data_IF_707999090905
#
_entry.id   IF_707999090905
#
_cell.length_a   1.000
_cell.length_b   1.000
_cell.length_c   1.000
_cell.angle_alpha   90.00
_cell.angle_beta   90.00
_cell.angle_gamma   90.00
#
_symmetry.space_group_name_H-M   'P 1'
#
loop_
_entity.id
_entity.type
_entity.pdbx_description
1 polymer ?
#
# COMPACT_ATOMS: atom_id res chain seq x y z
N UNK A 1 -14.71 7.95 2.13
CA UNK A 1 -15.32 8.87 0.99
C UNK A 1 -16.73 9.58 1.51
N UNK A 2 -17.45 10.79 0.46
CA UNK A 2 -18.54 10.91 1.09
C UNK A 2 -18.47 12.00 2.26
N UNK A 3 -17.88 12.30 2.70
CA UNK A 3 -17.69 13.36 3.99
C UNK A 3 -16.72 14.43 3.61
N UNK A 4 -16.87 15.78 4.62
CA UNK A 4 -15.79 16.56 4.36
C UNK A 4 -14.77 15.89 4.68
N UNK A 5 -12.93 16.67 4.76
CA UNK A 5 -11.99 16.58 5.11
C UNK A 5 -12.30 16.96 6.56
N UNK A 6 -12.73 17.74 7.20
CA UNK A 6 -13.05 18.64 8.66
C UNK A 6 -13.42 17.24 9.00
N UNK A 7 -14.41 15.94 9.12
CA UNK A 7 -14.73 14.71 9.67
C UNK A 7 -13.44 13.91 9.96
N UNK A 8 -12.15 14.14 9.71
CA UNK A 8 -10.97 13.43 9.82
C UNK A 8 -10.00 13.86 11.08
N UNK A 9 -11.13 14.91 11.42
CA UNK A 9 -10.55 15.40 12.64
C UNK A 9 -10.46 14.37 13.85
N UNK A 10 -11.57 14.21 13.62
CA UNK A 10 -12.51 13.06 14.95
C UNK A 10 -12.48 11.42 15.18
N UNK A 11 -12.08 11.71 13.53
CA UNK A 11 -11.96 9.99 13.26
C UNK A 11 -11.02 9.07 14.05
N UNK A 12 -11.44 8.08 14.38
CA UNK A 12 -10.76 6.51 14.73
C UNK A 12 -10.47 5.72 13.93
N UNK A 13 -9.58 4.94 13.35
CA UNK A 13 -9.02 3.88 12.50
C UNK A 13 -10.24 2.92 12.82
N UNK A 14 -10.75 3.04 13.70
CA UNK A 14 -11.45 2.01 14.42
C UNK A 14 -13.15 2.03 14.03
N UNK A 15 -13.05 3.36 13.09
CA UNK A 15 -13.85 3.86 11.93
C UNK A 15 -14.21 3.06 10.82
N UNK A 16 -13.15 3.59 10.56
CA UNK A 16 -12.37 3.38 9.19
C UNK A 16 -13.01 1.58 8.95
N UNK A 17 -12.15 0.56 10.20
CA UNK A 17 -12.32 -0.36 9.98
C UNK A 17 -13.96 -1.12 10.07
N UNK A 18 -14.79 -0.51 10.85
CA UNK A 18 -16.37 -0.16 10.67
C UNK A 18 -16.46 -0.34 9.46
N UNK A 19 -16.66 0.97 8.94
CA UNK A 19 -17.35 0.95 7.30
C UNK A 19 -16.67 0.16 6.78
N UNK A 20 -15.24 -0.42 6.52
CA UNK A 20 -14.84 -1.50 6.06
C UNK A 20 -15.36 -2.89 5.91
N UNK A 21 -15.96 -3.19 7.02
CA UNK A 21 -17.20 -4.02 7.61
C UNK A 21 -18.66 -4.19 6.62
N UNK A 22 -18.87 -2.94 7.10
CA UNK A 22 -19.93 -2.31 6.87
C UNK A 22 -20.12 -2.75 4.84
N UNK A 23 -19.16 -1.71 4.30
CA UNK A 23 -19.04 -1.96 2.74
C UNK A 23 -18.81 -3.63 2.19
N UNK A 24 -17.98 -4.48 3.08
CA UNK A 24 -17.94 -6.03 3.19
C UNK A 24 -19.92 -6.57 2.59
N UNK A 25 -20.47 -6.38 4.11
CA UNK A 25 -21.68 -6.92 4.23
C UNK A 25 -22.45 -6.61 3.03
N UNK A 26 -22.83 -5.29 2.97
CA UNK A 26 -23.71 -4.58 2.02
C UNK A 26 -22.75 -5.19 0.61
N UNK A 27 -21.80 -5.36 0.39
CA UNK A 27 -21.73 -6.01 -1.12
C UNK A 27 -21.85 -7.41 -1.24
N UNK A 28 -21.40 -8.50 -0.50
CA UNK A 28 -22.14 -9.07 -0.08
C UNK A 28 -23.66 -9.66 0.00
N UNK A 29 -24.71 -8.62 0.67
CA UNK A 29 -25.97 -8.72 0.16
C UNK A 29 -26.85 -8.36 -0.85
N UNK A 30 -25.71 -7.60 -1.78
CA UNK A 30 -26.04 -7.56 -3.24
C UNK A 30 -25.59 -8.38 -3.74
N UNK A 31 -24.15 -9.12 -4.11
CA UNK A 31 -24.14 -9.94 -5.21
C UNK A 31 -24.41 -11.38 -4.33
N UNK A 32 -24.36 -11.64 -3.34
CA UNK A 32 -24.99 -13.10 -2.67
C UNK A 32 -23.12 -13.66 -2.16
N UNK A 33 -24.01 -14.76 -1.15
CA UNK A 33 -22.58 -15.19 -0.25
C UNK A 33 -21.76 -16.37 -0.96
N UNK A 34 -22.17 -16.79 -2.46
CA UNK A 34 -21.59 -17.51 -3.01
C UNK A 34 -20.84 -16.93 -4.25
N UNK A 35 -20.79 -15.70 -4.38
CA UNK A 35 -20.02 -14.93 -5.60
C UNK A 35 -18.29 -14.48 -4.82
N UNK A 36 -17.23 -14.86 -5.24
CA UNK A 36 -16.15 -15.10 -5.02
C UNK A 36 -16.01 -13.45 -4.21
N UNK A 37 -15.35 -13.34 -2.66
CA UNK A 37 -15.61 -11.69 -2.42
C UNK A 37 -14.01 -11.46 -2.44
N UNK A 38 -13.37 -10.76 -3.34
CA UNK A 38 -12.41 -9.79 -3.31
C UNK A 38 -12.14 -8.64 -2.74
N UNK A 39 -11.29 -8.02 -2.24
CA UNK A 39 -10.63 -7.13 -1.48
C UNK A 39 -9.66 -6.22 -2.26
N UNK A 40 -9.91 -4.97 -2.72
CA UNK A 40 -8.93 -4.16 -3.32
C UNK A 40 -8.19 -2.80 -2.21
N UNK A 41 -7.83 -2.87 -1.95
CA UNK A 41 -6.93 -1.74 -0.69
C UNK A 41 -5.95 -1.33 -1.49
N UNK A 42 -6.15 0.49 -1.43
CA UNK A 42 -5.30 1.64 -1.84
C UNK A 42 -4.90 2.22 -0.70
N UNK A 43 -3.41 2.50 -0.74
CA UNK A 43 -3.00 3.10 0.53
C UNK A 43 -3.27 2.89 1.76
N UNK A 44 -3.96 3.81 2.71
CA UNK A 44 -4.75 3.54 3.91
C UNK A 44 -5.51 2.20 3.32
N UNK A 45 -6.48 2.12 2.55
CA UNK A 45 -7.33 1.36 2.35
C UNK A 45 -7.11 -0.03 2.70
N UNK A 46 -5.38 -0.19 1.77
CA UNK A 46 -4.38 -2.07 1.83
C UNK A 46 -4.44 -1.93 3.10
N UNK A 47 -3.89 -0.91 4.43
CA UNK A 47 -4.26 -1.42 5.51
C UNK A 47 -5.60 -2.13 5.54
N UNK A 48 -6.52 -1.45 5.68
CA UNK A 48 -7.57 -1.81 6.02
C UNK A 48 -8.19 -3.06 5.93
N UNK A 49 -7.76 -3.43 4.25
CA UNK A 49 -8.08 -4.90 3.74
C UNK A 49 -7.89 -5.43 4.54
N UNK A 50 -6.55 -5.46 4.72
CA UNK A 50 -4.97 -6.31 5.37
C UNK A 50 -6.06 -7.14 6.82
N UNK A 51 -6.22 -5.31 7.64
CA UNK A 51 -6.35 -5.91 8.82
C UNK A 51 -7.83 -6.84 8.86
N UNK A 52 -9.25 -6.38 8.10
CA UNK A 52 -10.48 -6.95 7.81
C UNK A 52 -10.06 -8.47 7.58
N UNK A 53 -9.25 -8.67 6.75
CA UNK A 53 -8.84 -10.22 6.29
C UNK A 53 -8.21 -10.89 7.77
N UNK A 54 -6.84 -10.77 8.12
CA UNK A 54 -6.70 -11.00 9.58
C UNK A 54 -7.88 -11.23 10.75
N UNK A 55 -8.46 -10.28 10.58
CA UNK A 55 -9.91 -10.37 11.92
C UNK A 55 -10.64 -11.43 10.94
N UNK A 56 -10.83 -11.75 10.21
CA UNK A 56 -12.19 -12.85 9.64
C UNK A 56 -11.00 -14.02 9.60
N UNK A 57 -10.46 -14.23 9.98
CA UNK A 57 -9.78 -15.52 10.65
C UNK A 57 -10.11 -16.06 11.86
N UNK A 58 -9.89 -14.88 12.78
CA UNK A 58 -11.20 -15.59 14.24
C UNK A 58 -12.31 -15.33 14.19
N UNK A 59 -12.96 -14.48 13.34
CA UNK A 59 -14.59 -14.03 13.38
C UNK A 59 -15.18 -14.66 12.83
N UNK A 60 -15.99 -15.46 12.99
CA UNK A 60 -16.88 -16.69 11.88
C UNK A 60 -18.06 -15.43 11.22
N UNK A 61 -18.26 -14.51 12.14
CA UNK A 61 -19.55 -13.71 11.40
C UNK A 61 -18.75 -12.50 10.26
N UNK A 62 -17.41 -12.46 10.10
CA UNK A 62 -17.23 -11.96 9.12
C UNK A 62 -16.50 -12.87 7.74
N UNK A 63 -16.64 -12.77 6.45
CA UNK A 63 -16.92 -13.42 5.39
C UNK A 63 -15.09 -13.04 4.87
N UNK A 64 -14.80 -14.39 4.72
CA UNK A 64 -13.13 -14.55 4.56
C UNK A 64 -13.13 -14.00 3.03
N UNK A 65 -12.29 -13.20 2.68
CA UNK A 65 -12.09 -13.00 0.97
C UNK A 65 -11.24 -14.08 0.62
N UNK A 66 -11.27 -14.23 -0.86
CA UNK A 66 -10.92 -15.36 -1.31
C UNK A 66 -9.50 -14.84 -2.71
N UNK A 67 -9.11 -13.42 -2.49
CA UNK A 67 -7.86 -13.16 -2.91
C UNK A 67 -8.30 -11.18 -2.28
N UNK A 68 -7.00 -10.58 -1.79
CA UNK A 68 -6.80 -9.55 -1.30
C UNK A 68 -5.75 -9.01 -2.60
N UNK A 69 -5.89 -7.75 -3.04
CA UNK A 69 -5.05 -6.97 -4.18
C UNK A 69 -4.89 -5.67 -3.36
N UNK A 70 -3.64 -5.22 -3.15
CA UNK A 70 -2.91 -4.05 -2.28
C UNK A 70 -2.46 -2.93 -3.89
N UNK A 71 -2.66 -1.73 -4.03
CA UNK A 71 -2.00 -1.08 -4.16
C UNK A 71 -1.41 0.03 -3.75
N UNK A 72 -0.02 0.62 -3.29
CA UNK A 72 0.62 0.93 -2.51
C UNK A 72 1.01 0.62 -1.07
N UNK A 73 0.38 -0.24 -0.60
CA UNK A 73 -0.69 -0.57 0.78
C UNK A 73 0.30 0.08 1.82
N UNK A 74 -0.36 0.90 3.10
CA UNK A 74 0.33 1.69 4.08
C UNK A 74 0.19 -0.24 5.31
N UNK A 75 1.04 -0.65 4.89
CA UNK A 75 1.95 -1.31 5.81
C UNK A 75 2.10 -1.16 6.94
N UNK A 76 3.48 0.21 6.32
CA UNK A 76 4.34 0.84 7.34
C UNK A 76 4.04 2.03 6.70
N UNK A 77 4.33 3.00 7.97
CA UNK A 77 4.44 4.45 7.70
C UNK A 77 5.78 5.24 8.23
N UNK A 78 6.42 6.01 7.53
CA UNK A 78 7.60 6.94 8.13
C UNK A 78 7.64 7.09 9.09
N UNK A 79 8.76 7.66 9.95
CA UNK A 79 8.87 7.70 11.13
C UNK A 79 7.84 9.40 11.61
N UNK A 80 7.99 9.82 10.67
CA UNK A 80 7.38 11.27 10.82
C UNK A 80 5.62 11.30 10.73
N UNK A 81 5.21 10.33 10.60
CA UNK A 81 3.94 9.57 10.80
C UNK A 81 3.42 9.59 12.28
N UNK A 82 4.48 9.10 13.28
CA UNK A 82 4.33 8.47 14.71
C UNK A 82 4.27 10.48 15.48
N UNK A 83 4.92 11.00 14.80
CA UNK A 83 5.09 12.23 15.62
C UNK A 83 4.13 13.30 15.19
N UNK A 84 3.18 12.84 14.29
CA UNK A 84 2.13 13.87 13.59
C UNK A 84 0.69 14.14 14.84
N UNK A 85 0.75 13.38 15.94
CA UNK A 85 -0.28 13.61 16.78
C UNK A 85 0.23 14.49 18.24
N UNK A 86 1.88 14.83 18.21
CA UNK A 86 1.87 15.98 19.13
C UNK A 86 2.13 17.42 17.78
N UNK A 87 1.98 17.23 16.83
CA UNK A 87 2.43 18.56 15.95
C UNK A 87 1.02 19.54 15.98
N UNK A 88 0.12 18.38 16.04
CA UNK A 88 -1.27 19.20 16.33
C UNK A 88 -2.01 19.68 17.64
N UNK A 89 -0.79 19.46 18.86
CA UNK A 89 -1.06 19.84 20.08
C UNK A 89 -1.43 21.42 20.17
N UNK A 90 -1.03 22.41 19.50
CA UNK A 90 -0.95 23.64 19.31
C UNK A 90 -2.01 24.03 18.83
N UNK A 91 -2.89 23.47 18.62
CA UNK A 91 -4.31 23.43 17.68
C UNK A 91 -5.60 23.34 18.68
N UNK A 92 -5.11 23.06 20.01
CA UNK A 92 -6.12 23.47 21.41
C UNK A 92 -6.23 24.24 21.26
N UNK A 93 -5.73 25.46 21.34
CA UNK A 93 -5.91 27.26 21.24
C UNK A 93 -6.24 27.89 19.98
N UNK A 94 -7.66 28.46 19.67
CA UNK A 94 -8.38 28.57 18.02
C UNK A 94 -7.37 29.74 17.58
N UNK A 95 -6.11 30.46 17.96
CA UNK A 95 -5.33 31.27 17.49
C UNK A 95 -4.47 30.16 16.52
N UNK A 96 -4.44 28.95 16.92
CA UNK A 96 -3.38 27.73 16.09
C UNK A 96 -4.31 26.98 15.54
N UNK A 97 -5.26 27.04 14.97
CA UNK A 97 -6.21 26.20 14.48
C UNK A 97 -5.87 25.20 13.71
N UNK A 98 -4.93 26.10 12.49
CA UNK A 98 -4.02 25.72 11.47
C UNK A 98 -3.34 24.55 11.32
N UNK A 99 -2.50 24.80 12.66
CA UNK A 99 -1.87 23.62 13.79
C UNK A 99 -2.38 21.82 13.51
N UNK A 100 -3.62 22.08 13.75
CA UNK A 100 -4.57 20.80 13.21
C UNK A 100 -4.57 20.11 11.77
N UNK A 101 -4.13 20.58 10.99
CA UNK A 101 -3.96 20.05 9.58
C UNK A 101 -2.34 19.95 8.98
N UNK A 102 -1.75 18.98 8.34
CA UNK A 102 -0.74 18.83 7.85
C UNK A 102 -0.95 20.03 6.47
N UNK A 103 -1.42 19.58 5.58
CA UNK A 103 -1.77 20.66 4.08
C UNK A 103 -3.63 20.93 4.05
N UNK A 104 -4.17 22.06 4.09
CA UNK A 104 -4.75 22.36 3.80
C UNK A 104 -5.13 23.25 2.07
N UNK A 105 -5.93 22.42 1.43
CA UNK A 105 -6.36 22.51 0.03
C UNK A 105 -7.57 22.53 -0.51
N UNK A 106 -7.94 23.14 -1.95
CA UNK A 106 -9.21 23.13 -2.12
C UNK A 106 -9.27 21.71 -2.69
N UNK A 107 -10.73 21.23 -2.19
CA UNK A 107 -11.05 19.85 -2.49
C UNK A 107 -11.99 20.09 -3.68
N UNK A 108 -11.19 20.19 -4.80
CA UNK A 108 -11.81 19.51 -6.34
C UNK A 108 -11.92 18.05 -6.68
N UNK A 109 -11.68 17.79 -5.83
CA UNK A 109 -11.44 16.14 -6.47
C UNK A 109 -12.57 15.29 -5.71
N UNK A 110 -13.73 14.67 -6.16
CA UNK A 110 -14.35 13.62 -5.19
C UNK A 110 -14.56 12.22 -4.60
N UNK A 111 -12.77 11.59 -5.37
CA UNK A 111 -12.22 10.50 -5.03
C UNK A 111 -11.43 10.71 -4.01
N UNK A 112 -10.76 11.68 -3.67
CA UNK A 112 -9.38 11.86 -2.59
C UNK A 112 -9.72 13.22 -1.93
N UNK A 113 -9.45 13.05 -0.41
CA UNK A 113 -9.13 14.53 -0.09
C UNK A 113 -7.73 14.99 -0.13
N UNK A 114 -7.83 16.62 -0.56
CA UNK A 114 -6.86 17.26 -0.65
C UNK A 114 -6.34 17.85 0.62
N UNK A 115 -7.39 18.38 1.55
CA UNK A 115 -6.84 18.44 2.54
C UNK A 115 -6.62 17.48 3.94
N UNK A 116 -5.42 17.25 4.51
CA UNK A 116 -5.15 16.23 5.61
C UNK A 116 -4.56 16.84 6.83
N UNK A 117 -5.75 16.53 7.56
CA UNK A 117 -5.68 16.78 8.87
C UNK A 117 -4.59 16.13 9.63
N UNK A 118 -3.67 16.21 10.98
CA UNK A 118 -2.95 15.65 11.96
C UNK A 118 -3.33 14.43 12.32
N UNK A 119 -4.72 14.68 12.60
CA UNK A 119 -5.32 13.39 13.19
C UNK A 119 -5.72 12.07 12.19
N UNK A 120 -5.79 12.16 11.03
CA UNK A 120 -6.08 11.44 10.12
C UNK A 120 -4.43 10.69 9.96
N UNK A 121 -3.37 11.45 9.75
CA UNK A 121 -2.30 10.88 9.59
C UNK A 121 -1.76 10.21 11.15
N UNK A 122 -2.10 10.71 12.26
CA UNK A 122 -2.26 9.58 13.43
C UNK A 122 -2.71 8.67 13.83
N UNK A 123 -4.00 8.68 13.14
CA UNK A 123 -4.97 7.57 13.09
C UNK A 123 -4.24 6.96 12.05
N UNK A 124 -3.96 6.74 11.20
CA UNK A 124 -2.89 5.85 9.71
C UNK A 124 -1.84 5.17 10.07
N UNK A 125 -1.37 5.86 11.42
CA UNK A 125 -0.03 5.21 12.02
C UNK A 125 -0.29 4.05 13.10
N UNK A 126 -1.61 4.54 13.62
CA UNK A 126 -2.30 3.48 14.80
C UNK A 126 -2.78 2.34 13.88
N UNK A 127 -3.29 2.52 13.11
CA UNK A 127 -3.97 1.76 11.96
C UNK A 127 -2.85 0.35 11.89
N UNK A 128 -1.81 0.97 10.97
CA UNK A 128 -0.62 0.31 10.59
C UNK A 128 0.49 -0.50 11.69
N UNK A 129 0.18 0.30 12.74
CA UNK A 129 1.18 -0.49 14.44
C UNK A 129 0.16 -1.46 15.53
N UNK A 130 -0.63 -1.30 14.98
CA UNK A 130 -1.89 -2.58 15.00
C UNK A 130 -1.93 -3.47 14.15
N UNK A 131 -2.08 -3.33 12.27
CA UNK A 131 -1.79 -4.62 12.15
C UNK A 131 -0.62 -5.33 11.60
N UNK A 132 0.84 -4.44 12.08
CA UNK A 132 1.94 -5.08 12.30
C UNK A 132 2.22 -5.46 13.45
N UNK A 133 1.28 -5.74 15.01
CA UNK A 133 1.60 -5.93 15.73
C UNK A 133 0.67 -7.99 15.78
N UNK A 134 -0.74 -7.46 14.78
CA UNK A 134 -1.28 -8.29 14.68
C UNK A 134 -0.84 -9.59 13.73
N UNK A 135 -0.17 -9.11 12.55
CA UNK A 135 1.10 -10.21 11.68
C UNK A 135 2.00 -10.87 12.51
N UNK A 136 2.65 -10.10 13.22
CA UNK A 136 3.41 -10.56 13.78
C UNK A 136 2.82 -11.36 14.81
N UNK A 137 1.68 -11.75 15.64
CA UNK A 137 1.31 -11.93 16.54
C UNK A 137 0.79 -13.61 15.68
N UNK A 138 0.04 -13.63 14.55
CA UNK A 138 -0.34 -14.50 13.71
C UNK A 138 0.53 -14.77 12.98
N UNK A 139 1.57 -14.60 12.44
CA UNK A 139 2.88 -15.42 12.01
C UNK A 139 3.41 -16.33 13.01
N UNK A 140 3.63 -15.76 14.65
CA UNK A 140 4.56 -16.87 15.64
C UNK A 140 3.35 -17.68 15.78
N UNK A 141 2.36 -17.77 15.66
CA UNK A 141 0.77 -18.25 15.86
C UNK A 141 1.41 -19.41 14.80
N UNK A 142 1.58 -19.38 13.65
CA UNK A 142 1.41 -19.87 12.64
C UNK A 142 -0.07 -19.98 11.89
N UNK A 143 -1.03 -18.68 12.22
CA UNK A 143 -2.26 -18.66 11.63
C UNK A 143 -2.12 -18.27 10.60
N UNK A 144 -1.21 -17.40 9.75
CA UNK A 144 -0.92 -16.76 8.72
C UNK A 144 -1.34 -18.23 7.51
N UNK A 145 -1.16 -19.15 7.96
CA UNK A 145 -1.64 -20.29 6.68
C UNK A 145 -3.03 -20.26 5.97
N UNK A 146 -3.88 -19.58 6.57
CA UNK A 146 -5.02 -19.64 6.74
C UNK A 146 -5.41 -18.32 5.95
N UNK A 147 -4.96 -17.36 5.44
CA UNK A 147 -4.84 -16.23 4.95
C UNK A 147 -4.79 -16.37 3.46
N UNK A 148 -6.16 -15.59 2.57
CA UNK A 148 -6.07 -15.68 0.78
C UNK A 148 -4.12 -15.51 0.73
N UNK A 149 -4.41 -15.48 -1.00
CA UNK A 149 -3.22 -15.35 -1.79
C UNK A 149 -3.22 -13.53 -1.56
N UNK A 150 -1.95 -12.83 -1.56
CA UNK A 150 -2.17 -11.42 -1.14
C UNK A 150 -1.25 -11.11 -2.73
N UNK A 151 -2.05 -9.84 -3.61
CA UNK A 151 -1.28 -9.88 -4.61
C UNK A 151 -1.01 -8.22 -4.36
N UNK A 152 0.15 -7.57 -4.63
CA UNK A 152 0.81 -6.34 -3.80
C UNK A 152 1.20 -5.52 -5.20
N UNK A 153 1.13 -4.65 -5.27
CA UNK A 153 1.75 -3.52 -6.52
C UNK A 153 2.42 -2.59 -5.51
N UNK A 154 3.43 -2.22 -5.67
CA UNK A 154 4.08 -1.08 -5.00
C UNK A 154 5.86 -0.65 -5.59
N UNK A 155 5.83 0.92 -5.88
CA UNK A 155 7.14 1.52 -6.13
C UNK A 155 8.08 1.17 -5.25
N UNK A 156 9.17 1.15 -5.88
CA UNK A 156 10.63 0.83 -4.86
C UNK A 156 11.04 2.19 -4.01
N UNK A 157 10.83 3.62 -4.78
CA UNK A 157 10.82 4.90 -4.41
C UNK A 157 9.46 5.42 -3.83
N UNK A 158 8.81 4.24 -3.16
CA UNK A 158 7.82 4.95 -2.70
C UNK A 158 8.06 6.17 -1.65
N UNK A 159 7.24 7.36 -1.47
CA UNK A 159 7.73 8.38 -0.80
C UNK A 159 6.54 8.29 1.04
N UNK A 160 5.72 7.62 0.25
CA UNK A 160 4.58 8.00 1.17
C UNK A 160 4.32 6.61 2.22
N UNK A 161 4.85 5.70 1.52
CA UNK A 161 4.65 4.88 2.34
C UNK A 161 5.67 3.62 2.34
N UNK A 162 6.50 2.38 2.93
CA UNK A 162 7.22 2.01 3.67
C UNK A 162 7.60 0.74 2.41
N UNK A 163 8.08 1.08 1.43
CA UNK A 163 8.26 -0.24 0.40
C UNK A 163 9.13 -1.59 1.42
N UNK A 164 9.56 -1.46 2.13
CA UNK A 164 10.89 -2.21 3.05
C UNK A 164 9.14 -2.86 4.37
N UNK A 165 8.47 -1.75 4.78
CA UNK A 165 7.79 -2.74 5.53
C UNK A 165 6.43 -3.58 5.03
N UNK A 166 6.42 -3.51 3.38
CA UNK A 166 5.64 -4.10 2.68
C UNK A 166 6.13 -5.46 2.40
N UNK A 167 7.43 -5.29 2.36
CA UNK A 167 8.43 -6.84 2.17
C UNK A 167 8.71 -7.03 3.49
N UNK A 168 8.88 -6.76 4.49
CA UNK A 168 9.57 -7.40 5.67
C UNK A 168 8.64 -7.64 6.80
N UNK A 169 7.57 -6.37 6.84
CA UNK A 169 6.39 -6.68 7.73
C UNK A 169 5.21 -7.56 7.42
N UNK A 170 4.91 -7.69 5.65
CA UNK A 170 4.00 -8.31 5.54
C UNK A 170 4.12 -9.60 4.41
N UNK A 171 5.12 -9.42 3.07
CA UNK A 171 5.55 -10.74 2.54
C UNK A 171 6.25 -11.76 2.81
N UNK A 172 7.37 -11.35 3.48
CA UNK A 172 8.33 -11.80 4.34
C UNK A 172 7.49 -12.75 5.32
N UNK A 173 6.42 -12.60 5.75
CA UNK A 173 5.42 -13.44 6.79
C UNK A 173 4.68 -13.92 6.71
N UNK A 174 4.38 -13.95 5.34
CA UNK A 174 2.91 -14.74 4.71
C UNK A 174 3.63 -16.44 4.31
N UNK A 175 2.79 -17.66 4.43
CA UNK A 175 3.21 -18.87 3.97
C UNK A 175 2.91 -18.88 2.37
N UNK A 176 3.67 -19.88 1.81
CA UNK A 176 3.56 -20.58 0.68
C UNK A 176 2.00 -20.80 -0.16
N UNK A 177 1.45 -19.56 -0.44
CA UNK A 177 -0.25 -19.35 -0.48
C UNK A 177 0.00 -18.64 -2.14
N UNK A 178 0.40 -18.99 -2.81
CA UNK A 178 0.08 -18.16 -4.14
C UNK A 178 0.42 -16.69 -4.30
N UNK A 179 0.82 -16.25 -3.24
CA UNK A 179 1.05 -14.50 -3.15
C UNK A 179 2.34 -14.00 -3.78
N UNK A 180 1.83 -12.59 -4.34
CA UNK A 180 3.19 -11.82 -5.43
C UNK A 180 3.20 -10.70 -4.95
N UNK A 181 4.35 -10.20 -5.65
CA UNK A 181 4.51 -8.84 -4.81
C UNK A 181 5.46 -8.69 -6.45
N UNK A 182 4.59 -7.24 -7.02
CA UNK A 182 4.76 -6.39 -7.86
C UNK A 182 5.83 -5.51 -7.75
N UNK A 183 6.67 -5.50 -8.25
CA UNK A 183 7.65 -4.23 -8.23
C UNK A 183 7.72 -3.46 -9.23
N UNK A 184 7.52 -2.26 -8.56
CA UNK A 184 7.77 -0.67 -10.22
C UNK A 184 9.67 0.10 -9.38
N UNK A 185 10.65 -0.50 -10.41
CA UNK A 185 11.53 -0.05 -9.91
C UNK A 185 11.95 1.76 -10.72
N UNK A 186 12.71 1.66 -10.79
CA UNK A 186 13.47 3.21 -11.28
C UNK A 186 13.40 3.18 -12.80
N UNK A 187 13.16 4.43 -13.46
CA UNK A 187 13.13 4.17 -14.55
C UNK A 187 14.60 4.74 -15.06
N UNK A 188 15.75 4.05 -15.39
CA UNK A 188 16.95 3.94 -15.68
C UNK A 188 17.21 4.38 -17.00
N UNK A 189 16.62 5.15 -17.69
CA UNK A 189 16.77 5.99 -18.58
C UNK A 189 16.38 7.21 -18.54
N UNK A 190 15.84 7.43 -17.33
CA UNK A 190 15.90 8.98 -17.47
C UNK A 190 16.91 10.16 -17.54
N UNK A 191 16.44 11.10 -18.27
CA UNK A 191 17.56 12.27 -18.28
C UNK A 191 18.33 12.59 -16.42
N UNK A 192 17.16 12.53 -15.45
CA UNK A 192 18.04 13.13 -14.62
C UNK A 192 19.10 12.14 -13.75
N UNK A 193 19.12 11.28 -14.30
CA UNK A 193 20.02 10.15 -13.21
C UNK A 193 20.89 10.85 -12.92
N UNK A 194 22.46 11.60 -13.08
CA UNK A 194 23.59 12.32 -12.92
C UNK A 194 22.80 13.17 -11.32
N UNK A 195 21.84 13.30 -11.24
CA UNK A 195 21.69 13.84 -10.12
C UNK A 195 20.76 13.34 -8.90
N UNK A 196 20.92 12.07 -9.41
CA UNK A 196 20.28 11.22 -8.01
C UNK A 196 21.32 10.44 -7.29
N UNK A 197 21.65 10.11 -5.74
CA UNK A 197 22.10 9.39 -5.10
C UNK A 197 22.57 7.53 -5.77
N UNK A 198 23.32 7.59 -5.89
CA UNK A 198 24.39 6.37 -6.46
C UNK A 198 23.21 5.26 -5.63
N UNK A 199 22.76 5.01 -4.18
CA UNK A 199 22.18 4.12 -3.72
C UNK A 199 21.01 3.70 -4.21
N UNK A 200 20.53 5.18 -4.87
CA UNK A 200 18.53 4.90 -5.85
C UNK A 200 19.07 3.58 -6.75
N UNK A 201 20.17 3.57 -7.87
CA UNK A 201 20.40 2.67 -8.66
C UNK A 201 19.89 1.17 -8.01
N UNK A 202 20.05 0.98 -6.85
CA UNK A 202 20.26 -0.20 -6.08
C UNK A 202 19.23 -0.62 -5.33
N UNK A 203 18.48 0.31 -5.17
CA UNK A 203 17.39 0.26 -4.40
C UNK A 203 16.48 -1.16 -4.74
N UNK A 204 16.17 -1.52 -5.55
CA UNK A 204 15.65 -2.52 -5.40
C UNK A 204 16.42 -4.01 -5.19
N UNK A 205 17.33 -3.93 -5.73
CA UNK A 205 18.06 -4.91 -5.26
C UNK A 205 18.82 -5.42 -4.06
N UNK A 206 18.79 -4.16 -3.32
CA UNK A 206 18.71 -4.05 -1.83
C UNK A 206 17.53 -4.45 -0.85
N UNK A 207 16.35 -4.10 -1.63
CA UNK A 207 15.46 -4.63 -0.98
C UNK A 207 14.68 -6.03 -1.12
N UNK A 208 15.20 -6.37 -2.38
CA UNK A 208 14.08 -7.52 -2.51
C UNK A 208 16.26 -8.59 -3.45
N UNK A 209 16.86 -8.78 -2.33
CA UNK A 209 18.52 -9.66 -2.60
C UNK A 209 17.93 -10.53 -3.46
N UNK A 210 18.45 -11.69 -4.57
CA UNK A 210 18.24 -12.86 -5.09
C UNK A 210 18.20 -13.93 -3.77
N UNK A 211 17.43 -14.16 -3.64
CA UNK A 211 17.19 -15.43 -2.12
C UNK A 211 15.64 -16.67 -2.83
N UNK A 212 15.66 -17.55 -2.28
CA UNK A 212 14.09 -18.60 -2.44
C UNK A 212 12.82 -17.80 -1.70
N UNK A 213 12.27 -17.13 -1.93
CA UNK A 213 10.84 -16.48 -0.99
C UNK A 213 9.70 -17.45 -1.57
N UNK A 214 8.80 -17.39 -0.21
CA UNK A 214 7.47 -18.61 0.01
C UNK A 214 6.66 -17.22 -1.45
N UNK A 215 6.60 -16.27 -1.78
CA UNK A 215 6.13 -15.22 -2.72
C UNK A 215 6.71 -15.20 -3.88
N UNK A 216 5.77 -15.15 -4.64
CA UNK A 216 6.07 -14.38 -6.18
C UNK A 216 7.08 -13.54 -6.27
N UNK A 217 7.93 -12.89 -6.63
CA UNK A 217 7.90 -11.57 -7.20
C UNK A 217 8.22 -10.94 -8.54
N UNK A 218 7.91 -10.25 -9.01
CA UNK A 218 7.88 -9.50 -10.19
C UNK A 218 7.92 -7.94 -10.65
N UNK A 219 9.23 -7.25 -10.92
CA UNK A 219 10.09 -6.37 -11.28
C UNK A 219 9.47 -5.85 -12.55
N UNK A 220 8.79 -4.98 -12.45
CA UNK A 220 8.90 -4.10 -13.75
C UNK A 220 9.81 -3.03 -14.05
N UNK A 221 10.72 -3.23 -14.54
CA UNK A 221 11.89 -2.29 -14.92
C UNK A 221 12.17 -2.05 -16.28
N UNK A 222 12.98 -1.06 -16.86
CA UNK A 222 13.55 -0.94 -18.23
C UNK A 222 14.10 -2.15 -18.53
N UNK A 223 13.94 -2.48 -20.21
CA UNK A 223 14.51 -3.36 -20.45
C UNK A 223 15.98 -3.66 -21.13
N UNK A 224 16.80 -2.05 -20.81
CA UNK A 224 18.04 -1.80 -20.61
C UNK A 224 18.44 -0.58 -20.40
N UNK A 225 19.07 0.20 -19.52
CA UNK A 225 19.73 1.47 -19.30
C UNK A 225 19.47 2.40 -20.26
N UNK A 226 19.39 2.53 -21.66
CA UNK A 226 19.37 3.67 -22.33
C UNK A 226 17.88 3.16 -23.24
N UNK A 227 16.69 2.10 -22.93
CA UNK A 227 15.64 1.83 -23.50
C UNK A 227 14.28 2.42 -22.77
N UNK A 228 13.54 3.25 -23.09
CA UNK A 228 12.02 3.29 -22.07
C UNK A 228 11.46 2.42 -22.24
N UNK A 229 11.45 1.45 -23.09
CA UNK A 229 10.48 0.06 -23.53
C UNK A 229 10.59 -0.71 -21.38
N UNK A 230 9.84 -1.83 -21.45
CA UNK A 230 9.64 -2.13 -19.87
C UNK A 230 9.67 -3.72 -20.35
N UNK A 231 10.25 -4.29 -19.48
CA UNK A 231 10.08 -5.68 -19.17
C UNK A 231 9.82 -6.09 -17.75
N UNK A 232 8.71 -7.25 -17.64
CA UNK A 232 8.55 -8.08 -16.38
C UNK A 232 10.01 -8.98 -16.06
N UNK A 233 10.33 -8.74 -14.93
CA UNK A 233 11.31 -9.74 -14.65
C UNK A 233 10.61 -10.53 -13.03
N UNK A 234 10.38 -12.23 -13.60
CA UNK A 234 9.90 -12.58 -12.51
C UNK A 234 9.88 -14.20 -12.03
N UNK A 235 10.16 -14.12 -11.00
CA UNK A 235 10.95 -14.49 -9.80
C UNK A 235 9.70 -15.59 -9.37
N UNK A 236 9.40 -17.12 -9.46
CA UNK A 236 8.34 -17.78 -8.99
C UNK A 236 8.64 -18.12 -7.43
N UNK A 237 7.86 -18.18 -6.86
CA UNK A 237 7.49 -18.38 -5.38
C UNK A 237 8.84 -19.77 -4.99
N UNK A 238 9.45 -19.65 -4.18
CA UNK A 238 10.38 -21.04 -3.99
C UNK A 238 11.41 -21.03 -5.09
N UNK A 239 11.92 -20.27 -6.00
CA UNK A 239 12.40 -20.33 -7.26
C UNK A 239 13.51 -19.12 -6.75
N UNK A 240 14.72 -19.14 -7.37
CA UNK A 240 15.84 -18.23 -7.71
C UNK A 240 16.27 -17.54 -9.03
N UNK A 241 14.94 -18.73 -10.00
CA UNK A 241 15.07 -18.19 -11.24
C UNK A 241 14.83 -17.30 -11.80
N UNK A 242 14.88 -16.40 -12.48
CA UNK A 242 14.10 -15.29 -13.26
C UNK A 242 14.18 -15.57 -14.60
N UNK A 243 12.58 -14.76 -15.17
CA UNK A 243 12.18 -15.16 -16.57
C UNK A 243 11.79 -13.41 -16.82
N UNK A 244 12.34 -13.40 -17.74
CA UNK A 244 11.89 -12.17 -18.59
C UNK A 244 11.23 -11.76 -19.57
N UNK A 245 10.06 -10.81 -19.27
CA UNK A 245 9.05 -10.95 -20.22
C UNK A 245 8.80 -9.35 -20.87
N UNK A 246 8.94 -9.22 -21.99
CA UNK A 246 8.69 -7.48 -22.90
C UNK A 246 7.19 -7.23 -22.60
N UNK A 247 7.10 -6.12 -22.13
CA UNK A 247 5.61 -4.84 -21.82
C UNK A 247 5.52 -4.64 -23.04
N UNK A 248 4.03 -4.28 -23.70
CA UNK A 248 4.10 -3.35 -24.36
C UNK A 248 3.73 -1.87 -23.70
N UNK A 249 3.87 -1.42 -22.31
CA UNK A 249 4.20 -0.23 -21.62
C UNK A 249 5.74 0.15 -21.79
N UNK A 250 5.79 2.10 -21.73
CA UNK A 250 7.12 2.29 -21.96
C UNK A 250 7.26 3.15 -20.91
N UNK A 251 8.61 3.47 -20.00
CA UNK A 251 8.51 4.59 -18.82
C UNK A 251 8.35 6.02 -20.10
N UNK A 252 7.32 6.62 -19.27
CA UNK A 252 7.38 8.31 -19.51
C UNK A 252 8.73 9.01 -19.67
N UNK A 253 8.97 9.82 -20.63
CA UNK A 253 10.85 9.98 -20.28
C UNK A 253 11.30 10.91 -19.25
N UNK A 254 9.79 11.96 -18.80
CA UNK A 254 10.36 12.67 -17.78
C UNK A 254 10.37 12.14 -16.09
N UNK A 255 9.61 11.07 -16.50
CA UNK A 255 8.83 10.12 -14.95
C UNK A 255 10.03 9.12 -14.67
N UNK A 256 10.89 9.91 -13.37
CA UNK A 256 12.28 8.73 -12.86
C UNK A 256 11.33 7.36 -11.91
N UNK A 257 10.61 7.81 -11.37
CA UNK A 257 9.86 6.77 -10.48
C UNK A 257 7.99 7.01 -10.18
N UNK A 258 8.14 6.30 -9.59
CA UNK A 258 6.21 6.15 -9.43
C UNK A 258 6.86 6.15 -8.06
N UNK A 259 6.30 7.39 -7.64
CA UNK A 259 5.83 7.60 -5.86
C UNK A 259 5.11 7.17 -5.19
N UNK A 260 4.24 6.77 -5.67
CA UNK A 260 3.10 5.97 -5.40
C UNK A 260 2.02 5.41 -6.35
N UNK A 261 2.13 4.04 -6.34
CA UNK A 261 1.48 3.48 -7.30
C UNK A 261 0.04 3.79 -7.33
N UNK A 262 -0.31 4.71 -8.47
CA UNK A 262 -1.64 5.08 -8.81
C UNK A 262 -2.96 4.28 -9.18
N UNK A 263 -3.98 4.78 -8.36
CA UNK A 263 -5.31 3.66 -8.85
C UNK A 263 -5.68 5.24 -10.07
N UNK A 264 -5.55 4.11 -11.18
CA UNK A 264 -5.85 5.19 -12.83
C UNK A 264 -7.39 5.89 -12.33
N UNK A 265 -7.09 7.49 -12.51
CA UNK A 265 -7.89 8.21 -12.51
C UNK A 265 -8.99 8.60 -13.90
N UNK A 266 -10.18 9.04 -14.12
CA UNK A 266 -10.15 9.58 -15.37
C UNK A 266 -9.24 10.53 -16.00
N UNK A 267 -9.43 11.05 -17.43
CA UNK A 267 -8.75 11.88 -18.06
C UNK A 267 -8.82 13.14 -17.39
N UNK A 268 -9.98 13.73 -17.16
CA UNK A 268 -10.75 14.53 -16.48
C UNK A 268 -10.79 14.83 -14.47
N UNK A 269 -10.20 13.72 -14.46
CA UNK A 269 -10.19 14.24 -12.66
C UNK A 269 -8.69 14.77 -12.38
N UNK A 270 -8.58 16.22 -11.88
CA UNK A 270 -7.51 17.16 -11.94
C UNK A 270 -6.61 16.85 -10.74
#
# INVERSE_FOLDING_TARGET
HGTAPGALTDVDWEMWLAATRLAVREATRLAGETVPLHLVGYSNGGALAMKYTLDALDAPALRKPQQVILLSPMIGVTAFARFAGFAGLPALLPAFAKAAWLNIAPEYNPYKYNSFPVNAARQSWLLTKALQEQIGREARENRLVNLPPVLAFQSVMDSTVSTRAVVTGLFDQLPANGSELVVFDINQAASFRPLFKPSSWTATSALLPVSQRRYGVTIITNASEHSFSTVAKTTPAGSTRETVVPLVQTWPQDVYSLSHVAVPFPPDDD
#
